data_IF_716671870483
#
_entry.id   IF_716671870483
#
_cell.length_a   1.000
_cell.length_b   1.000
_cell.length_c   1.000
_cell.angle_alpha   90.00
_cell.angle_beta   90.00
_cell.angle_gamma   90.00
#
_symmetry.space_group_name_H-M   'P 1'
#
loop_
_entity.id
_entity.type
_entity.pdbx_description
1 polymer ?
#
# COMPACT_ATOMS: atom_id res chain seq x y z
N UNK A 1 -2.36 36.06 -20.22
CA UNK A 1 -2.16 36.10 -18.83
C UNK A 1 -1.41 36.78 -18.24
N UNK A 2 -1.63 38.48 -17.91
CA UNK A 2 -0.51 39.47 -17.14
C UNK A 2 -0.66 38.81 -15.38
N UNK A 3 0.01 38.33 -15.39
CA UNK A 3 0.84 38.34 -13.91
C UNK A 3 1.30 39.44 -13.57
N UNK A 4 0.23 40.01 -11.75
CA UNK A 4 -0.09 41.14 -11.91
C UNK A 4 1.43 41.95 -11.53
N UNK A 5 2.30 40.55 -10.77
CA UNK A 5 3.69 41.64 -10.39
C UNK A 5 5.49 41.33 -10.82
N UNK A 6 4.74 40.46 -12.39
CA UNK A 6 6.07 40.58 -13.09
C UNK A 6 7.17 39.51 -12.50
N UNK A 7 6.88 38.48 -12.34
CA UNK A 7 7.06 37.66 -11.76
C UNK A 7 7.69 36.64 -13.01
N UNK A 8 9.19 36.26 -13.01
CA UNK A 8 9.22 35.31 -14.04
C UNK A 8 8.70 33.60 -13.46
N UNK A 9 8.54 32.86 -14.78
CA UNK A 9 7.73 31.60 -14.39
C UNK A 9 8.99 30.78 -13.73
N UNK A 10 10.15 30.80 -13.85
CA UNK A 10 11.47 30.21 -13.01
C UNK A 10 11.47 30.86 -11.22
N UNK A 11 10.88 32.40 -11.21
CA UNK A 11 10.84 32.16 -9.77
C UNK A 11 9.48 32.01 -9.32
N UNK A 12 8.27 31.36 -10.01
CA UNK A 12 7.56 30.90 -9.66
C UNK A 12 7.33 29.23 -9.33
N UNK A 13 8.41 29.09 -10.32
CA UNK A 13 8.52 27.35 -10.06
C UNK A 13 9.47 27.25 -8.98
N UNK A 14 9.93 28.10 -8.68
CA UNK A 14 11.22 27.88 -7.29
C UNK A 14 10.24 28.14 -5.91
N UNK A 15 9.21 29.04 -5.79
CA UNK A 15 8.46 29.03 -4.73
C UNK A 15 7.54 28.03 -4.52
N UNK A 16 7.05 27.61 -5.94
CA UNK A 16 6.15 26.59 -5.33
C UNK A 16 7.02 25.48 -5.02
N UNK A 17 8.40 24.86 -5.34
CA UNK A 17 9.32 23.87 -5.20
C UNK A 17 9.47 24.31 -3.71
N UNK A 18 9.77 25.71 -2.83
CA UNK A 18 9.95 25.65 -1.33
C UNK A 18 8.74 25.69 -0.86
N UNK A 19 7.48 25.54 -1.41
CA UNK A 19 6.47 25.83 -0.42
C UNK A 19 6.06 24.15 -0.92
N UNK A 20 6.35 23.36 -1.68
CA UNK A 20 6.13 21.95 -1.53
C UNK A 20 7.33 21.14 -0.67
N UNK A 21 8.88 21.56 -0.60
CA UNK A 21 9.28 20.98 0.58
C UNK A 21 8.80 21.48 1.95
N UNK A 22 8.53 22.63 1.93
CA UNK A 22 7.80 23.10 3.61
C UNK A 22 6.50 22.18 3.76
N UNK A 23 6.20 21.74 3.00
CA UNK A 23 5.11 20.92 2.84
C UNK A 23 3.30 21.97 3.20
N UNK A 24 3.51 23.09 2.17
CA UNK A 24 2.74 24.20 2.72
C UNK A 24 1.46 23.96 1.26
N UNK A 25 1.93 23.58 0.43
CA UNK A 25 1.20 22.86 -1.15
C UNK A 25 1.30 21.60 -1.53
N UNK A 26 0.50 21.10 -1.80
CA UNK A 26 0.56 19.83 -2.96
C UNK A 26 0.62 20.00 -4.51
N UNK A 27 1.35 19.61 -4.83
CA UNK A 27 1.34 19.71 -6.57
C UNK A 27 0.91 17.97 -7.13
N UNK A 28 -0.24 18.40 -8.17
CA UNK A 28 -0.96 17.07 -8.53
C UNK A 28 -0.46 17.11 -9.78
N UNK A 29 -0.20 16.42 -11.16
CA UNK A 29 -0.03 15.97 -12.57
C UNK A 29 -0.67 14.74 -12.74
N UNK A 30 -1.85 15.41 -13.68
CA UNK A 30 -2.41 14.32 -14.34
C UNK A 30 -3.44 13.69 -13.37
N UNK A 31 -3.96 14.17 -12.08
CA UNK A 31 -4.44 13.73 -11.26
C UNK A 31 -4.09 12.86 -10.10
N UNK A 32 -2.57 12.72 -10.19
CA UNK A 32 -1.41 12.01 -9.09
C UNK A 32 -0.82 12.79 -8.38
N UNK A 33 -0.28 12.98 -7.17
CA UNK A 33 0.28 14.09 -6.09
C UNK A 33 1.62 13.75 -6.69
N UNK A 34 2.16 14.71 -6.98
CA UNK A 34 3.92 14.53 -7.09
C UNK A 34 4.54 14.48 -5.50
N UNK A 35 5.40 13.26 -5.11
CA UNK A 35 5.74 13.61 -3.72
C UNK A 35 7.18 14.63 -4.44
N UNK A 36 7.13 15.21 -3.02
CA UNK A 36 8.69 16.61 -3.06
C UNK A 36 9.77 15.57 -2.81
N UNK A 37 10.70 15.93 -3.86
CA UNK A 37 12.22 15.51 -4.32
C UNK A 37 11.54 14.89 -5.52
N UNK A 38 10.89 14.91 -6.13
CA UNK A 38 10.64 14.09 -7.40
C UNK A 38 11.14 15.21 -8.42
N UNK A 39 12.66 14.38 -9.09
CA UNK A 39 13.44 15.02 -10.23
C UNK A 39 12.88 15.83 -11.58
N UNK A 40 11.28 15.46 -11.96
CA UNK A 40 10.82 15.88 -12.58
C UNK A 40 9.70 16.80 -12.24
N UNK A 41 9.48 17.57 -11.06
CA UNK A 41 8.48 18.75 -10.63
C UNK A 41 9.02 19.99 -11.26
N UNK A 42 10.31 20.53 -11.20
CA UNK A 42 10.72 21.43 -12.07
C UNK A 42 9.70 21.25 -13.69
N UNK A 43 10.20 20.19 -14.29
CA UNK A 43 9.29 19.93 -15.69
C UNK A 43 7.77 20.29 -15.80
N UNK A 44 7.16 19.80 -14.83
CA UNK A 44 5.47 20.12 -14.74
C UNK A 44 5.29 21.53 -14.14
N UNK A 45 5.85 22.49 -13.68
CA UNK A 45 5.93 23.64 -13.29
C UNK A 45 6.28 24.50 -14.22
N UNK A 46 6.78 24.30 -15.50
CA UNK A 46 7.53 25.08 -16.62
C UNK A 46 7.38 25.08 -17.81
N UNK A 47 7.14 23.39 -18.18
CA UNK A 47 6.49 23.25 -19.54
C UNK A 47 5.21 23.65 -20.07
N UNK A 48 5.29 24.17 -20.69
CA UNK A 48 3.92 24.76 -21.18
C UNK A 48 2.62 23.37 -21.27
N UNK A 49 3.39 22.44 -22.04
CA UNK A 49 2.37 21.23 -21.88
C UNK A 49 2.07 20.93 -21.08
N UNK A 50 3.15 20.52 -19.63
CA UNK A 50 2.71 20.13 -19.02
C UNK A 50 2.21 20.90 -17.51
N UNK A 51 1.83 22.51 -17.63
CA UNK A 51 1.45 22.90 -16.58
C UNK A 51 0.08 23.16 -16.81
N UNK A 52 -0.56 22.61 -18.20
CA UNK A 52 -1.88 22.44 -18.16
C UNK A 52 -2.63 21.50 -17.33
N UNK A 53 -1.68 20.44 -17.02
CA UNK A 53 -2.12 18.97 -16.16
C UNK A 53 -1.81 19.07 -14.80
N UNK A 54 -1.25 20.27 -14.33
CA UNK A 54 -0.68 20.32 -13.01
C UNK A 54 -1.51 21.38 -12.29
N UNK A 55 -2.13 20.76 -11.06
CA UNK A 55 -2.78 21.62 -10.11
C UNK A 55 -2.10 21.94 -9.10
N UNK A 56 -2.01 23.09 -8.07
CA UNK A 56 -1.28 23.29 -7.10
C UNK A 56 -2.75 23.79 -6.72
N UNK A 57 -2.35 23.12 -4.80
CA UNK A 57 -3.52 23.16 -3.97
C UNK A 57 -2.77 23.55 -2.63
N UNK A 58 -3.50 24.44 -2.01
CA UNK A 58 -2.95 24.28 -0.47
C UNK A 58 -3.09 22.94 0.48
N UNK A 59 -2.12 22.63 0.72
CA UNK A 59 -2.04 21.13 1.59
C UNK A 59 -3.04 21.31 2.72
N UNK A 60 -4.32 20.75 2.74
CA UNK A 60 -4.72 20.28 4.18
C UNK A 60 -4.01 19.65 5.23
N UNK A 61 -3.62 19.97 6.08
CA UNK A 61 -3.48 19.57 7.45
C UNK A 61 -3.72 18.19 8.08
N UNK A 62 -3.28 17.01 7.76
CA UNK A 62 -3.72 16.02 7.87
C UNK A 62 -4.38 16.28 10.16
N UNK A 63 -5.44 15.82 10.36
CA UNK A 63 -5.76 15.63 11.75
C UNK A 63 -4.56 14.71 12.35
N UNK A 64 -4.01 15.55 13.04
CA UNK A 64 -3.06 15.47 14.22
C UNK A 64 -3.44 13.75 15.16
N UNK A 65 -4.56 13.80 15.30
CA UNK A 65 -4.93 12.20 16.79
C UNK A 65 -4.82 11.01 15.41
N UNK A 66 -5.36 11.92 13.98
CA UNK A 66 -5.47 10.59 12.93
C UNK A 66 -4.13 10.23 12.48
N UNK A 67 -3.05 10.92 12.07
CA UNK A 67 -1.89 10.84 12.32
C UNK A 67 -0.94 9.70 13.68
N UNK A 68 -1.36 10.02 14.76
CA UNK A 68 -0.74 9.48 15.92
C UNK A 68 -1.08 8.13 15.90
N UNK A 69 -2.83 7.90 15.77
CA UNK A 69 -3.40 6.73 15.66
C UNK A 69 -3.01 5.93 14.81
N UNK A 70 -2.81 6.54 13.79
CA UNK A 70 -1.85 5.64 12.41
C UNK A 70 -0.55 5.26 12.79
N UNK A 71 -0.03 5.54 13.22
CA UNK A 71 1.51 5.62 13.43
C UNK A 71 1.46 4.31 14.57
N UNK A 72 0.50 4.50 15.74
CA UNK A 72 0.64 3.83 16.81
C UNK A 72 0.33 2.12 16.17
N UNK A 73 -1.16 2.07 15.49
CA UNK A 73 -1.35 1.05 14.79
C UNK A 73 -0.38 0.66 13.83
N UNK A 74 0.30 1.23 13.30
CA UNK A 74 1.34 0.85 12.03
C UNK A 74 2.42 -0.31 12.90
N UNK A 75 2.81 0.66 13.92
CA UNK A 75 4.07 0.06 15.35
C UNK A 75 3.33 -1.27 15.84
N UNK A 76 2.44 -1.43 16.08
CA UNK A 76 2.06 -2.74 16.85
C UNK A 76 1.64 -3.62 15.68
N UNK A 77 0.96 -3.11 14.35
CA UNK A 77 1.01 -4.20 13.61
C UNK A 77 2.60 -5.07 12.76
N UNK A 78 2.96 -4.09 12.35
CA UNK A 78 4.36 -4.59 11.86
C UNK A 78 5.16 -4.68 12.82
N UNK A 79 5.04 -4.53 14.40
CA UNK A 79 6.02 -4.57 15.33
C UNK A 79 7.46 -4.15 15.17
N UNK A 80 6.91 -2.74 14.42
CA UNK A 80 8.10 -1.73 14.66
C UNK A 80 8.16 -0.41 15.59
N UNK A 81 9.59 -0.23 15.85
CA UNK A 81 9.88 0.94 16.83
C UNK A 81 9.56 2.29 16.30
N UNK A 82 10.09 2.60 14.62
CA UNK A 82 10.26 3.53 14.31
C UNK A 82 9.51 3.23 12.77
N UNK A 83 8.23 4.09 12.71
CA UNK A 83 7.50 4.66 11.81
C UNK A 83 7.75 6.10 12.00
N UNK A 84 7.75 6.59 10.57
CA UNK A 84 7.73 7.84 10.32
C UNK A 84 7.03 9.18 11.11
N UNK A 85 6.92 9.86 11.28
CA UNK A 85 6.46 10.91 12.33
C UNK A 85 5.92 12.15 11.16
N UNK A 86 6.87 12.51 10.12
CA UNK A 86 6.01 13.50 9.26
C UNK A 86 5.12 12.65 8.38
N UNK A 87 4.01 13.52 7.47
CA UNK A 87 3.31 13.31 6.83
C UNK A 87 3.80 12.45 5.81
N UNK A 88 4.34 12.98 4.82
CA UNK A 88 5.14 12.10 3.46
C UNK A 88 5.61 11.08 3.50
N UNK A 89 6.18 11.02 4.54
CA UNK A 89 7.11 9.72 5.10
C UNK A 89 5.85 8.81 5.87
N UNK A 90 5.21 8.85 6.69
CA UNK A 90 3.63 7.95 7.07
C UNK A 90 3.65 7.62 5.90
N UNK A 91 2.68 8.12 4.67
CA UNK A 91 2.29 8.19 3.65
C UNK A 91 2.74 6.98 3.18
N UNK A 92 4.42 7.19 2.44
CA UNK A 92 5.28 6.68 1.69
C UNK A 92 5.36 5.45 2.66
N UNK A 93 5.69 5.27 3.44
CA UNK A 93 5.73 3.93 4.46
C UNK A 93 4.22 3.29 4.45
N UNK A 94 3.21 3.61 4.37
CA UNK A 94 1.59 2.90 4.46
C UNK A 94 1.76 2.17 3.23
N UNK A 95 1.68 2.67 1.99
CA UNK A 95 1.81 2.26 0.62
C UNK A 95 3.38 1.64 0.50
N UNK A 96 3.99 1.28 0.64
CA UNK A 96 5.52 0.73 0.42
C UNK A 96 5.32 -0.76 1.39
N UNK A 97 5.06 -0.24 2.73
CA UNK A 97 4.64 -1.91 3.30
C UNK A 97 3.29 -2.78 2.74
N UNK A 98 2.28 -2.14 2.67
CA UNK A 98 0.99 -2.42 2.31
C UNK A 98 1.20 -3.59 0.95
N UNK A 99 2.08 -2.44 0.00
CA UNK A 99 2.45 -3.39 -1.34
C UNK A 99 3.08 -4.25 -1.24
N UNK A 100 3.87 -4.75 -0.54
CA UNK A 100 5.21 -5.35 -0.21
C UNK A 100 4.17 -6.84 0.55
N UNK A 101 3.44 -6.46 1.38
CA UNK A 101 2.21 -7.53 2.14
C UNK A 101 1.44 -7.88 0.97
N UNK A 102 1.29 -7.15 0.14
CA UNK A 102 0.06 -7.66 -1.36
C UNK A 102 0.39 -8.43 -1.83
N UNK A 103 2.06 -8.21 -2.57
CA UNK A 103 2.65 -8.90 -3.28
C UNK A 103 3.04 -10.59 -2.61
N UNK A 104 3.70 -10.59 -1.48
CA UNK A 104 3.81 -11.61 -0.48
C UNK A 104 2.75 -12.42 -0.50
N UNK A 105 1.60 -12.15 -0.22
CA UNK A 105 0.03 -12.94 -0.77
C UNK A 105 0.23 -13.34 -2.40
N UNK A 106 -0.04 -12.42 -2.87
CA UNK A 106 0.38 -12.96 -4.57
C UNK A 106 1.19 -14.53 -4.68
N UNK A 107 2.31 -13.85 -4.01
CA UNK A 107 3.49 -14.76 -4.31
C UNK A 107 3.13 -16.50 -3.76
N UNK A 108 2.43 -16.41 -2.36
CA UNK A 108 1.65 -17.26 -1.86
C UNK A 108 0.79 -18.06 -2.42
N UNK A 109 -0.19 -17.11 -3.35
CA UNK A 109 -0.88 -18.24 -4.17
C UNK A 109 -0.35 -18.72 -5.40
N UNK A 110 0.48 -18.49 -5.61
CA UNK A 110 1.62 -19.11 -6.49
C UNK A 110 1.92 -20.66 -5.95
N UNK A 111 1.57 -20.91 -4.80
CA UNK A 111 2.07 -22.48 -3.73
C UNK A 111 0.44 -23.52 -4.56
N UNK A 112 -0.45 -22.00 -4.74
CA UNK A 112 -1.84 -23.79 -4.79
C UNK A 112 -1.85 -23.77 -6.59
N UNK A 113 -1.15 -23.36 -7.60
CA UNK A 113 -0.93 -23.68 -8.53
C UNK A 113 -0.51 -25.00 -8.88
N UNK A 114 -0.42 -25.81 -7.90
CA UNK A 114 0.50 -27.36 -8.09
C UNK A 114 -0.86 -28.22 -7.60
N UNK A 115 -1.66 -27.46 -6.46
CA UNK A 115 -2.86 -28.65 -6.10
C UNK A 115 -3.84 -27.03 -5.19
N UNK A 116 -5.28 -28.26 -4.45
CA UNK A 116 -6.06 -26.96 -3.83
C UNK A 116 -5.35 -27.28 -2.57
N UNK A 117 -4.50 -26.72 -2.28
CA UNK A 117 -4.44 -26.54 -0.77
C UNK A 117 -5.25 -25.57 -0.24
N UNK A 118 -5.72 -26.12 1.37
CA UNK A 118 -6.27 -25.51 2.04
C UNK A 118 -6.81 -23.83 2.33
N UNK A 119 -7.62 -23.04 2.70
CA UNK A 119 -7.66 -22.04 2.78
C UNK A 119 -6.70 -20.74 1.49
N UNK A 120 -6.55 -21.13 0.53
CA UNK A 120 -6.92 -20.60 -0.84
C UNK A 120 -7.64 -18.60 -0.25
N UNK A 121 -8.80 -19.46 -0.28
CA UNK A 121 -9.94 -18.16 -0.33
C UNK A 121 -9.17 -17.18 0.73
N UNK A 122 -8.87 -17.49 1.96
CA UNK A 122 -7.83 -16.95 2.95
C UNK A 122 -6.99 -15.65 2.33
N UNK A 123 -6.55 -16.70 1.65
CA UNK A 123 -5.20 -15.89 0.96
C UNK A 123 -5.47 -14.58 -0.35
N UNK A 124 -6.48 -15.04 -1.16
CA UNK A 124 -7.48 -14.32 -2.33
C UNK A 124 -7.84 -13.42 -1.31
N UNK A 125 -8.77 -13.08 -0.54
CA UNK A 125 -9.66 -12.15 0.48
C UNK A 125 -8.59 -11.48 0.73
N UNK A 126 -7.77 -11.52 1.20
CA UNK A 126 -6.03 -10.94 1.92
C UNK A 126 -5.52 -9.74 0.67
N UNK A 127 -5.31 -10.36 -0.47
CA UNK A 127 -4.99 -9.63 -1.34
C UNK A 127 -6.20 -8.42 -1.51
N UNK A 128 -7.47 -8.98 -1.79
CA UNK A 128 -8.56 -7.97 -1.93
C UNK A 128 -8.69 -6.86 -0.86
N UNK A 129 -8.50 -7.11 0.33
CA UNK A 129 -8.59 -6.46 1.51
C UNK A 129 -7.62 -5.14 1.22
N UNK A 130 -6.12 -5.36 1.20
CA UNK A 130 -5.03 -5.19 0.68
C UNK A 130 -5.15 -3.92 -0.84
N UNK A 131 -5.63 -4.64 -1.76
CA UNK A 131 -5.95 -3.91 -2.83
C UNK A 131 -6.94 -2.84 -2.48
N UNK A 132 -8.05 -2.87 -1.76
CA UNK A 132 -9.14 -1.30 -1.27
C UNK A 132 -8.50 -0.76 -0.51
N UNK A 133 -7.31 -1.00 0.58
CA UNK A 133 -6.71 0.34 1.13
C UNK A 133 -5.96 0.70 -0.06
N UNK A 134 -4.87 0.34 -0.91
CA UNK A 134 -3.89 0.32 -1.74
C UNK A 134 -4.51 1.40 -2.86
N UNK A 135 -6.29 0.98 -2.67
CA UNK A 135 -7.01 2.09 -3.80
C UNK A 135 -6.77 3.54 -3.33
N UNK A 136 -7.16 4.26 -1.73
CA UNK A 136 -6.52 5.17 -1.58
C UNK A 136 -5.62 5.82 -1.57
N UNK A 137 -4.38 5.65 -1.96
CA UNK A 137 -3.08 6.05 -1.89
C UNK A 137 -2.93 7.22 -2.83
N UNK A 138 -4.02 7.59 -3.50
CA UNK A 138 -4.19 8.94 -4.05
C UNK A 138 -3.99 10.18 -3.37
N UNK A 139 -4.83 9.98 -2.33
CA UNK A 139 -5.31 11.31 -1.38
C UNK A 139 -4.82 10.46 0.38
N UNK A 140 -3.90 10.97 0.59
CA UNK A 140 -3.23 10.88 2.19
C UNK A 140 -4.15 10.89 2.72
N UNK A 141 -5.44 11.84 2.97
CA UNK A 141 -6.42 11.38 4.26
C UNK A 141 -7.00 10.34 4.37
N UNK A 142 -7.70 9.97 2.76
CA UNK A 142 -8.71 8.84 2.97
C UNK A 142 -7.87 7.95 2.82
N UNK A 143 -6.44 7.38 2.67
CA UNK A 143 -5.86 6.45 2.58
C UNK A 143 -5.58 6.12 4.40
N UNK A 144 -5.05 7.27 5.13
CA UNK A 144 -5.06 7.29 7.02
C UNK A 144 -6.35 6.52 7.29
N UNK A 145 -7.58 7.03 7.07
CA UNK A 145 -8.86 6.87 7.13
C UNK A 145 -9.68 5.54 7.17
N UNK A 146 -9.09 5.44 6.15
CA UNK A 146 -9.54 3.95 5.29
C UNK A 146 -8.69 2.65 6.34
N UNK A 147 -7.34 3.18 6.53
CA UNK A 147 -6.03 2.30 7.16
C UNK A 147 -6.89 1.79 8.86
N UNK A 148 -7.38 2.99 9.24
CA UNK A 148 -7.84 3.11 10.63
C UNK A 148 -9.44 2.66 10.47
N UNK A 149 -10.22 2.26 9.63
CA UNK A 149 -11.89 1.35 9.58
C UNK A 149 -11.34 0.18 9.43
N UNK A 150 -9.89 -0.06 9.00
CA UNK A 150 -10.01 -1.27 8.51
C UNK A 150 -8.92 -2.13 9.99
N UNK A 151 -8.62 -1.37 10.73
CA UNK A 151 -7.76 -2.23 11.57
C UNK A 151 -7.77 -3.37 12.36
N UNK A 152 -9.01 -3.59 12.82
CA UNK A 152 -9.48 -5.06 12.99
C UNK A 152 -9.53 -6.32 11.63
N UNK A 153 -9.71 -5.82 10.44
CA UNK A 153 -10.12 -6.63 9.49
C UNK A 153 -8.05 -6.74 9.36
N UNK A 154 -7.31 -6.10 8.90
CA UNK A 154 -5.75 -5.85 9.23
C UNK A 154 -4.93 -6.90 9.96
N UNK A 155 -5.53 -6.60 11.52
CA UNK A 155 -5.32 -7.90 12.46
C UNK A 155 -5.50 -9.24 12.14
N UNK A 156 -7.12 -9.42 11.75
CA UNK A 156 -7.58 -10.70 11.51
C UNK A 156 -6.73 -11.51 10.86
N UNK A 157 -6.59 -10.95 8.90
CA UNK A 157 -6.06 -11.00 7.92
C UNK A 157 -4.42 -11.38 8.88
N UNK A 158 -3.53 -10.50 9.22
CA UNK A 158 -2.25 -11.01 9.53
C UNK A 158 -2.26 -12.48 10.24
N UNK A 159 -3.63 -12.97 11.27
CA UNK A 159 -3.56 -14.08 11.72
C UNK A 159 -3.65 -15.09 10.92
N UNK A 160 -4.39 -15.15 10.34
CA UNK A 160 -4.94 -16.04 9.20
C UNK A 160 -3.71 -16.36 8.22
N UNK A 161 -3.72 -14.93 7.84
CA UNK A 161 -2.04 -15.84 6.75
C UNK A 161 -1.11 -16.27 7.43
N UNK A 162 -0.92 -16.16 8.92
CA UNK A 162 0.28 -16.74 9.42
C UNK A 162 -0.05 -17.87 10.13
N UNK A 163 -1.34 -18.35 9.29
CA UNK A 163 -1.48 -19.41 10.06
C UNK A 163 -1.50 -20.41 8.28
N UNK A 164 -1.72 -19.67 7.58
CA UNK A 164 -1.69 -20.39 6.13
C UNK A 164 0.18 -20.33 5.53
N UNK A 165 0.85 -19.77 6.32
CA UNK A 165 2.29 -19.54 6.37
C UNK A 165 2.75 -21.16 7.06
N UNK A 166 2.05 -21.15 8.23
CA UNK A 166 2.55 -22.21 9.02
C UNK A 166 2.57 -23.23 8.30
N UNK A 167 1.03 -23.51 7.86
CA UNK A 167 0.95 -24.58 6.78
C UNK A 167 1.53 -25.11 5.76
N UNK A 168 2.12 -24.43 4.99
CA UNK A 168 3.02 -24.45 3.95
C UNK A 168 4.49 -25.05 4.63
N UNK A 169 4.62 -24.05 5.38
CA UNK A 169 6.14 -24.42 6.05
C UNK A 169 6.61 -25.73 6.55
N UNK A 170 5.34 -26.51 7.68
CA UNK A 170 5.53 -27.13 8.20
C UNK A 170 4.21 -28.47 8.26
N UNK A 171 3.11 -28.33 7.94
CA UNK A 171 2.38 -29.18 7.62
C UNK A 171 2.32 -29.77 5.99
N UNK A 172 2.33 -29.17 4.91
CA UNK A 172 2.29 -29.73 3.51
C UNK A 172 3.09 -30.80 3.56
N UNK A 173 4.22 -31.14 3.60
CA UNK A 173 4.85 -32.82 3.18
C UNK A 173 4.31 -33.48 3.83
N UNK A 174 3.49 -33.13 5.35
CA UNK A 174 3.09 -34.46 5.99
C UNK A 174 1.13 -34.56 5.64
N UNK A 175 1.16 -33.28 4.93
CA UNK A 175 -0.46 -33.68 4.16
C UNK A 175 -0.35 -34.05 2.78
N UNK A 176 0.67 -34.07 1.93
CA UNK A 176 0.97 -34.80 0.62
C UNK A 176 1.44 -36.34 0.85
N UNK A 177 1.96 -36.18 1.98
CA UNK A 177 2.10 -38.09 2.18
C UNK A 177 0.86 -38.69 2.43
N UNK A 178 0.11 -37.88 3.45
CA UNK A 178 -0.97 -38.25 3.71
C UNK A 178 -2.31 -38.53 2.59
N UNK A 179 -2.72 -37.63 1.65
CA UNK A 179 -3.16 -37.55 0.56
C UNK A 179 -2.45 -39.01 -0.28
N UNK A 180 -0.99 -38.84 -0.32
CA UNK A 180 -0.50 -40.32 -1.73
C UNK A 180 -1.10 -41.72 -0.43
N UNK A 181 -0.80 -41.91 0.26
CA UNK A 181 -1.50 -43.25 1.24
C UNK A 181 -2.71 -42.81 0.82
N UNK A 182 -3.92 -42.18 0.85
CA UNK A 182 -4.77 -42.54 0.74
C UNK A 182 -5.50 -42.48 -0.84
N UNK A 183 -4.35 -42.29 -2.24
CA UNK A 183 -4.67 -42.34 -3.08
C UNK A 183 -3.79 -43.85 -3.80
N UNK A 184 -3.45 -44.07 -2.84
CA UNK A 184 -3.19 -45.60 -3.34
C UNK A 184 -4.38 -46.77 -2.75
N UNK A 185 -4.32 -46.65 -1.41
CA UNK A 185 -5.67 -47.34 -0.93
C UNK A 185 -6.73 -47.48 -1.78
N UNK A 186 -7.05 -46.07 -2.21
CA UNK A 186 -8.38 -46.16 -2.99
C UNK A 186 -8.26 -47.28 -3.97
N UNK A 187 -6.88 -46.77 -4.79
CA UNK A 187 -7.03 -47.66 -6.28
C UNK A 187 -6.71 -49.27 -5.97
N UNK A 188 -6.17 -49.63 -4.68
CA UNK A 188 -6.32 -51.16 -4.28
C UNK A 188 -7.67 -51.47 -3.87
N UNK A 189 -8.36 -51.11 -3.30
CA UNK A 189 -10.30 -51.43 -3.20
C UNK A 189 -10.87 -51.84 -4.37
N UNK A 190 -10.69 -50.90 -5.96
CA UNK A 190 -10.87 -50.63 -6.90
C UNK A 190 -10.58 -51.70 -7.78
N UNK A 191 -9.89 -52.89 -7.07
CA UNK A 191 -9.18 -54.08 -8.08
C UNK A 191 -9.82 -55.31 -7.15
N UNK A 192 -10.48 -54.83 -5.77
CA UNK A 192 -11.35 -56.37 -5.36
C UNK A 192 -12.61 -55.97 -5.77
#
# INVERSE_FOLDING_TARGET
>A
SVIPYGWRELEIAAVVAELVADQKVVVQYSGSTIQPGDRKMPDYLRRKNEIDKTVISLRHEIDKKLMERSRKFLRDYFNLMDVPADEDGLIAFVIDRFTRQRDDLNTLLLQYNSYPYPDKNTVENGVKTLDSLLAQKKDNTALLKKLISMEDELLDLNEDIAEVQAFFKTQRTIFDSARNLVSRLDREREKI
#
